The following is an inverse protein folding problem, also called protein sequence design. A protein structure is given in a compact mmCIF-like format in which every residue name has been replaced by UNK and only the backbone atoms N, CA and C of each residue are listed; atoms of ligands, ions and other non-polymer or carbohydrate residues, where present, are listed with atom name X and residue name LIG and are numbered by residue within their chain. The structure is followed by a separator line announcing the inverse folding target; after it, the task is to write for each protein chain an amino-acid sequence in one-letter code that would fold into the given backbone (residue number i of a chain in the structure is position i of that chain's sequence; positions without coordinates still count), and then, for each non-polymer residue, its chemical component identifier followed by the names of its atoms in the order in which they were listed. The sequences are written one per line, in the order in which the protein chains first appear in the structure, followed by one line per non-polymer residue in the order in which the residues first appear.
data_IF_901777637420
#
_entry.id   IF_901777637420
#
_cell.length_a   1.000
_cell.length_b   1.000
_cell.length_c   1.000
_cell.angle_alpha   90.00
_cell.angle_beta   90.00
_cell.angle_gamma   90.00
#
_symmetry.space_group_name_H-M   'P 1'
#
loop_
_entity.id
_entity.type
_entity.pdbx_description
1 polymer ?
#
# COMPACT_ATOMS: atom_id res chain seq x y z
N UNK A 1 13.19 -2.22 21.04
CA UNK A 1 13.15 -0.88 20.76
C UNK A 1 13.03 -1.39 19.03
N UNK A 2 14.14 -2.17 18.36
CA UNK A 2 14.22 -2.41 16.76
C UNK A 2 13.27 -2.89 16.41
N UNK A 3 11.96 -3.47 17.18
CA UNK A 3 11.21 -4.13 16.55
C UNK A 3 9.54 -2.98 16.74
N UNK A 4 9.51 -2.08 17.21
CA UNK A 4 8.86 -0.79 17.39
C UNK A 4 8.95 0.12 16.29
N UNK A 5 10.43 0.60 16.42
CA UNK A 5 10.62 1.51 15.25
C UNK A 5 10.14 0.63 13.76
N UNK A 6 10.74 -0.64 13.75
CA UNK A 6 10.45 -1.21 12.28
C UNK A 6 8.66 -1.36 12.13
N UNK A 7 7.98 -1.76 13.32
CA UNK A 7 6.48 -2.04 13.17
C UNK A 7 5.95 0.08 12.74
N UNK A 8 6.50 1.03 13.55
CA UNK A 8 6.25 2.04 12.86
C UNK A 8 6.15 2.70 11.70
N UNK A 9 8.01 2.35 10.93
CA UNK A 9 7.89 2.33 9.44
C UNK A 9 6.98 1.80 8.57
N UNK A 10 6.93 0.57 9.25
CA UNK A 10 5.73 0.06 8.09
C UNK A 10 4.59 0.45 8.50
N UNK A 11 4.14 0.85 9.25
CA UNK A 11 2.63 1.79 9.80
C UNK A 11 2.81 2.88 8.47
N UNK A 12 4.29 3.83 8.65
CA UNK A 12 4.01 4.86 7.41
C UNK A 12 4.04 4.69 6.49
N UNK A 13 4.69 3.44 5.86
CA UNK A 13 4.76 2.91 4.46
C UNK A 13 3.72 3.27 4.05
N UNK A 14 2.44 1.94 4.62
CA UNK A 14 1.30 1.28 4.24
C UNK A 14 0.60 2.18 4.30
N UNK A 15 0.07 3.38 5.03
CA UNK A 15 -0.43 4.07 5.19
C UNK A 15 -0.28 5.28 4.09
N UNK A 16 1.34 5.79 3.74
CA UNK A 16 1.66 6.19 2.41
C UNK A 16 0.74 5.57 1.30
N UNK A 17 1.32 4.45 1.11
CA UNK A 17 0.81 3.50 -0.10
C UNK A 17 -0.01 3.64 -0.72
N UNK A 18 -1.16 2.97 0.50
CA UNK A 18 -2.34 3.07 0.51
C UNK A 18 -3.63 4.20 -0.03
N UNK A 19 -2.99 5.12 0.67
CA UNK A 19 -3.61 6.70 0.10
C UNK A 19 -3.01 7.52 -0.73
N UNK A 20 -1.79 6.87 -1.46
CA UNK A 20 -1.47 7.27 -3.09
C UNK A 20 -1.71 6.37 -4.25
N UNK A 21 -1.91 5.05 -3.73
CA UNK A 21 -2.62 3.94 -4.59
C UNK A 21 -4.09 4.24 -5.17
N UNK A 22 -4.69 4.96 -3.88
CA UNK A 22 -6.34 5.52 -4.41
C UNK A 22 -6.40 6.63 -5.20
N UNK A 23 -5.38 7.46 -4.97
CA UNK A 23 -5.18 8.54 -5.86
C UNK A 23 -5.09 8.15 -7.59
N UNK A 24 -4.31 7.41 -7.36
CA UNK A 24 -3.77 6.74 -8.70
C UNK A 24 -5.20 5.70 -9.00
N UNK A 25 -6.09 5.08 -8.18
CA UNK A 25 -6.91 4.01 -8.65
C UNK A 25 -8.35 5.00 -9.50
N UNK A 26 -8.06 6.27 -8.65
CA UNK A 26 -9.46 7.07 -9.05
C UNK A 26 -9.33 7.50 -10.27
N UNK A 27 -7.49 7.95 -11.09
CA UNK A 27 -7.08 8.27 -12.25
C UNK A 27 -7.43 7.24 -12.96
N UNK A 28 -7.57 6.02 -13.05
CA UNK A 28 -7.49 5.06 -13.84
C UNK A 28 -8.53 4.62 -13.94
N UNK A 29 -9.83 4.41 -12.82
CA UNK A 29 -11.47 4.80 -13.09
C UNK A 29 -11.78 5.70 -13.80
N UNK A 30 -11.46 7.25 -13.77
CA UNK A 30 -11.95 8.14 -14.98
C UNK A 30 -11.03 7.87 -15.87
N UNK A 31 -10.07 7.39 -16.36
CA UNK A 31 -10.03 6.90 -17.65
C UNK A 31 -10.23 5.71 -18.29
N UNK A 32 -11.17 5.04 -17.65
CA UNK A 32 -11.78 3.47 -18.10
C UNK A 32 -13.17 4.06 -17.97
N UNK A 33 -13.92 5.23 -17.57
CA UNK A 33 -14.78 5.71 -17.72
C UNK A 33 -14.68 6.45 -19.19
N UNK A 34 -13.71 7.53 -19.43
CA UNK A 34 -13.42 7.71 -20.96
C UNK A 34 -13.43 6.98 -21.91
N UNK A 35 -12.79 5.68 -21.62
CA UNK A 35 -11.89 4.56 -22.40
C UNK A 35 -13.39 3.91 -22.59
N UNK A 36 -14.68 3.53 -21.75
CA UNK A 36 -15.78 3.16 -22.11
C UNK A 36 -16.50 3.33 -23.14
N UNK A 37 -16.59 4.86 -23.81
CA UNK A 37 -17.30 4.74 -24.92
C UNK A 37 -16.57 3.90 -26.07
N UNK A 38 -15.04 4.00 -26.52
CA UNK A 38 -14.51 4.03 -27.56
C UNK A 38 -14.08 2.24 -27.55
N UNK A 39 -13.34 2.22 -26.25
CA UNK A 39 -13.23 0.66 -26.45
C UNK A 39 -13.13 -0.11 -24.87
N UNK A 40 -14.13 -0.76 -24.46
CA UNK A 40 -14.79 -0.90 -23.15
C UNK A 40 -13.54 -1.76 -23.16
N UNK A 41 -12.93 -2.20 -21.87
CA UNK A 41 -12.09 -3.14 -21.20
C UNK A 41 -10.40 -3.09 -21.70
N UNK A 42 -10.37 -2.42 -22.40
CA UNK A 42 -8.37 -1.74 -22.70
C UNK A 42 -7.90 -1.69 -21.68
N UNK A 43 -8.14 -0.86 -20.75
CA UNK A 43 -7.70 -0.16 -19.84
C UNK A 43 -7.51 -0.97 -18.74
N UNK A 44 -6.51 -1.50 -18.25
CA UNK A 44 -6.57 -2.40 -16.91
C UNK A 44 -7.22 -1.77 -15.79
N UNK A 45 -8.06 -2.48 -14.87
CA UNK A 45 -8.76 -2.31 -13.28
C UNK A 45 -7.88 -1.60 -12.51
N UNK A 46 -6.47 -2.23 -12.33
CA UNK A 46 -5.16 -2.20 -11.45
C UNK A 46 -4.08 -1.55 -12.27
N UNK A 47 -3.64 -0.26 -11.51
CA UNK A 47 -2.38 0.38 -12.70
C UNK A 47 -1.30 -0.68 -12.59
N UNK A 48 -0.67 -0.70 -13.66
CA UNK A 48 0.24 -1.14 -13.17
C UNK A 48 1.25 -0.95 -11.79
N UNK A 49 1.75 0.34 -12.03
CA UNK A 49 2.49 0.78 -10.96
C UNK A 49 1.83 0.68 -9.44
N UNK A 50 0.50 0.69 -9.15
CA UNK A 50 0.28 0.47 -7.77
C UNK A 50 0.49 -1.18 -7.54
N UNK A 51 0.80 -2.22 -8.40
CA UNK A 51 0.83 -3.42 -8.56
C UNK A 51 2.39 -3.56 -7.97
N UNK A 52 3.21 -3.17 -8.69
CA UNK A 52 4.55 -2.85 -8.61
C UNK A 52 5.29 -2.02 -7.47
N UNK A 53 4.35 -0.72 -6.67
CA UNK A 53 5.20 0.01 -5.75
C UNK A 53 4.30 -0.96 -4.38
N UNK A 54 3.45 -1.84 -4.66
CA UNK A 54 2.82 -2.89 -3.66
C UNK A 54 3.68 -3.89 -3.37
N UNK A 55 3.75 -4.71 -4.21
CA UNK A 55 5.25 -5.74 -4.27
C UNK A 55 6.87 -4.68 -3.73
N UNK A 56 7.24 -3.53 -4.40
CA UNK A 56 8.42 -3.23 -3.31
C UNK A 56 7.88 -2.63 -2.25
N UNK A 57 6.73 -2.74 -1.72
CA UNK A 57 6.60 -2.36 -0.54
C UNK A 57 6.81 -3.53 0.82
N UNK A 58 5.71 -4.84 -0.36
CA UNK A 58 6.66 -5.68 0.90
C UNK A 58 7.69 -6.09 0.77
N UNK A 59 8.44 -6.37 -0.26
CA UNK A 59 9.99 -6.81 -0.75
C UNK A 59 10.77 -5.34 1.09
N UNK A 60 10.72 -4.40 0.44
CA UNK A 60 11.13 -3.64 1.39
C UNK A 60 11.05 -3.73 3.09
N UNK A 61 9.86 -4.28 3.07
CA UNK A 61 9.41 -4.22 4.39
C UNK A 61 10.35 -5.14 4.90
N UNK A 62 10.32 -7.03 4.37
CA UNK A 62 11.12 -7.85 4.61
C UNK A 62 13.09 -7.37 4.76
N UNK A 63 12.78 -6.62 3.63
CA UNK A 63 14.67 -6.28 4.14
C UNK A 63 14.75 -5.32 4.89
N UNK A 64 14.00 -4.50 4.96
CA UNK A 64 14.44 -3.40 6.36
C UNK A 64 14.70 -4.56 7.63
N UNK A 65 13.32 -5.69 7.69
CA UNK A 65 12.73 -6.20 8.86
C UNK A 65 14.77 -7.05 8.98
N UNK A 66 15.35 -7.74 7.75
CA UNK A 66 16.25 -8.41 8.41
C UNK A 66 17.21 -7.93 8.44
N UNK A 67 17.46 -6.33 7.86
CA UNK A 67 18.86 -5.70 7.90
C UNK A 67 18.79 -5.40 9.78
N UNK A 68 17.83 -5.05 10.13
CA UNK A 68 17.58 -5.02 11.30
C UNK A 68 17.32 -6.01 12.29
N UNK A 69 17.47 -7.23 11.97
CA UNK A 69 17.87 -8.24 12.98
C UNK A 69 16.83 -8.58 13.34
N UNK A 70 15.22 -8.43 12.78
CA UNK A 70 13.99 -9.42 13.28
C UNK A 70 13.67 -10.41 12.88
N UNK A 71 13.35 -11.47 14.32
CA UNK A 71 12.88 -13.03 13.82
C UNK A 71 12.02 -12.46 12.62
N UNK A 72 11.66 -13.62 12.11
CA UNK A 72 10.30 -14.29 11.10
C UNK A 72 9.33 -14.05 11.63
N UNK A 73 8.47 -14.21 13.06
CA UNK A 73 7.85 -13.61 13.53
C UNK A 73 7.50 -12.19 14.23
N UNK A 74 8.05 -11.39 14.51
CA UNK A 74 8.33 -10.13 14.77
C UNK A 74 8.66 -9.48 12.85
N UNK A 75 8.53 -10.00 12.43
CA UNK A 75 8.85 -9.01 10.64
C UNK A 75 7.17 -9.42 10.39
N UNK A 76 6.28 -10.64 10.28
CA UNK A 76 5.22 -10.80 10.14
C UNK A 76 4.79 -10.13 10.89
N UNK A 77 4.50 -10.03 12.19
CA UNK A 77 3.72 -9.26 12.68
C UNK A 77 3.71 -7.39 12.69
N UNK A 78 4.79 -7.26 12.46
CA UNK A 78 5.30 -5.75 12.12
C UNK A 78 4.19 -4.91 10.87
N UNK A 79 4.33 -6.33 9.72
CA UNK A 79 3.52 -6.13 8.67
C UNK A 79 2.32 -5.95 8.84
N UNK A 80 1.53 -6.96 9.74
CA UNK A 80 -0.11 -6.86 9.83
C UNK A 80 -0.35 -5.88 10.56
N UNK A 81 0.48 -5.40 12.20
CA UNK A 81 0.22 -3.94 12.58
C UNK A 81 0.57 -3.25 11.32
N UNK A 82 1.73 -2.75 10.63
CA UNK A 82 1.48 -2.20 9.66
C UNK A 82 0.18 -1.82 8.84
N UNK A 83 0.19 -2.84 8.00
CA UNK A 83 -1.33 -2.62 7.05
C UNK A 83 -2.21 -2.69 7.90
N UNK A 84 -2.73 -3.28 9.14
CA UNK A 84 -3.97 -2.61 9.59
C UNK A 84 -3.87 -0.87 9.90
N UNK A 85 -2.96 -0.46 10.50
CA UNK A 85 -2.39 0.91 10.86
C UNK A 85 -2.80 1.96 9.49
N UNK A 86 -2.29 1.07 8.08
CA UNK A 86 -2.28 1.47 7.25
C UNK A 86 -3.62 2.09 6.44
N UNK A 87 -4.38 0.64 6.75
CA UNK A 87 -5.79 0.64 6.44
C UNK A 87 -6.80 1.96 7.05
N UNK A 88 -6.16 1.60 8.45
CA UNK A 88 -7.31 2.67 9.79
C UNK A 88 -7.00 4.34 9.25
N UNK A 89 -5.85 4.43 9.06
CA UNK A 89 -5.61 5.60 8.36
C UNK A 89 -6.09 5.88 7.12
N UNK A 90 -6.57 4.68 6.21
CA UNK A 90 -7.00 4.97 5.09
C UNK A 90 -8.43 5.62 5.24
N UNK A 91 -9.19 4.64 5.86
CA UNK A 91 -10.03 4.20 6.23
C UNK A 91 -11.25 5.61 7.09
N UNK A 92 -9.98 6.45 7.83
CA UNK A 92 -10.55 7.61 8.49
C UNK A 92 -10.30 8.88 7.47
N UNK A 93 -9.33 8.64 6.56
CA UNK A 93 -9.23 9.78 5.67
C UNK A 93 -10.42 9.81 5.26
N UNK A 94 -11.01 8.87 4.70
CA UNK A 94 -11.70 8.54 3.56
C UNK A 94 -13.26 8.98 3.69
N UNK A 95 -13.75 8.57 5.38
CA UNK A 95 -14.43 9.37 6.26
C UNK A 95 -14.96 10.98 6.41
N UNK A 96 -13.76 11.74 6.09
CA UNK A 96 -13.89 12.88 6.16
C UNK A 96 -13.75 13.95 4.98
N UNK A 97 -13.39 13.13 3.48
CA UNK A 97 -13.52 13.42 2.11
C UNK A 97 -15.23 13.79 2.07
#
# INVERSE_FOLDING_TARGET
MRFWLHAFLSAAQFSCYFLWGRARTEEQISLMQEAAFNTPGAAAPVPPEVVAAGGGALFGHFTLARLMGLSAGQSWLSLFLGVATGAGVYSIVLRNE
#
